data_IF_590685063116
#
_entry.id   IF_590685063116
#
_cell.length_a   1.000
_cell.length_b   1.000
_cell.length_c   1.000
_cell.angle_alpha   90.00
_cell.angle_beta   90.00
_cell.angle_gamma   90.00
#
_symmetry.space_group_name_H-M   'P 1'
#
loop_
_entity.id
_entity.type
_entity.pdbx_description
1 polymer ?
#
# COMPACT_ATOMS: atom_id res chain seq x y z
N UNK A 1 -16.48 -26.41 22.30
CA UNK A 1 -15.85 -26.31 22.34
C UNK A 1 -15.81 -25.30 21.27
N UNK A 2 -15.88 -25.08 21.42
CA UNK A 2 -15.23 -24.73 20.94
C UNK A 2 -14.84 -23.98 20.39
N UNK A 3 -14.70 -23.90 20.29
CA UNK A 3 -13.11 -23.24 20.20
C UNK A 3 -13.36 -22.61 19.17
N UNK A 4 -13.45 -22.13 19.30
CA UNK A 4 -13.19 -21.80 19.14
C UNK A 4 -12.63 -20.79 18.64
N UNK A 5 -12.37 -20.39 18.78
CA UNK A 5 -11.86 -19.49 18.21
C UNK A 5 -11.34 -18.76 18.81
N UNK A 6 -11.08 -19.71 18.31
CA UNK A 6 -10.62 -18.91 18.53
C UNK A 6 -10.20 -18.36 17.71
N UNK A 7 -10.08 -18.18 17.32
CA UNK A 7 -9.49 -17.89 17.27
C UNK A 7 -9.02 -17.43 16.59
N UNK A 8 -9.18 -17.25 16.04
CA UNK A 8 -8.52 -16.53 16.15
C UNK A 8 -8.45 -15.46 15.22
N UNK A 9 -8.18 -14.19 15.87
CA UNK A 9 -8.48 -13.12 14.91
C UNK A 9 -7.96 -12.55 13.90
N UNK A 10 -6.59 -13.59 13.85
CA UNK A 10 -5.46 -13.40 12.50
C UNK A 10 -6.50 -13.99 11.54
N UNK A 11 -7.22 -15.32 11.79
CA UNK A 11 -7.68 -15.95 10.85
C UNK A 11 -8.88 -15.20 10.61
N UNK A 12 -9.42 -14.55 11.33
CA UNK A 12 -11.16 -13.74 10.77
C UNK A 12 -10.25 -12.24 9.77
N UNK A 13 -9.14 -11.89 10.48
CA UNK A 13 -8.78 -10.83 9.43
C UNK A 13 -8.12 -11.43 8.17
N UNK A 14 -7.70 -12.59 7.70
CA UNK A 14 -6.97 -12.45 6.82
C UNK A 14 -8.33 -13.37 5.86
N UNK A 15 -9.56 -14.00 6.54
CA UNK A 15 -10.48 -14.40 5.76
C UNK A 15 -11.20 -13.05 4.87
N UNK A 16 -11.16 -11.99 5.41
CA UNK A 16 -12.21 -10.61 5.51
C UNK A 16 -11.25 -9.90 4.51
N UNK A 17 -9.55 -10.00 4.55
CA UNK A 17 -9.13 -9.49 3.66
C UNK A 17 -8.89 -10.29 2.41
N UNK A 18 -8.91 -11.14 2.74
CA UNK A 18 -9.43 -12.37 1.66
C UNK A 18 -10.59 -12.05 0.15
N UNK A 19 -11.56 -11.70 0.82
CA UNK A 19 -12.64 -11.40 0.54
C UNK A 19 -12.50 -9.63 -0.38
N UNK A 20 -12.23 -9.07 0.49
CA UNK A 20 -11.87 -7.57 0.01
C UNK A 20 -10.82 -8.02 -1.05
N UNK A 21 -9.59 -8.69 -1.28
CA UNK A 21 -9.01 -8.95 -1.95
C UNK A 21 -9.74 -9.09 -3.67
N UNK A 22 -10.48 -10.41 -3.53
CA UNK A 22 -11.24 -11.16 -4.25
C UNK A 22 -11.71 -10.17 -5.00
N UNK A 23 -12.64 -9.21 -4.60
CA UNK A 23 -13.80 -8.17 -4.81
C UNK A 23 -13.12 -7.60 -5.43
N UNK A 24 -11.88 -6.90 -5.07
CA UNK A 24 -10.96 -5.57 -4.90
C UNK A 24 -10.66 -6.11 -6.99
N UNK A 25 -9.90 -7.13 -6.98
CA UNK A 25 -9.57 -7.96 -8.28
C UNK A 25 -10.17 -8.22 -9.43
N UNK A 26 -11.76 -7.84 -9.04
CA UNK A 26 -12.84 -8.34 -9.98
C UNK A 26 -13.26 -6.79 -10.01
N UNK A 27 -12.21 -5.65 -9.57
CA UNK A 27 -12.93 -4.14 -10.17
C UNK A 27 -13.46 -3.78 -9.07
N UNK A 28 -14.06 -4.28 -7.83
CA UNK A 28 -14.80 -3.30 -6.89
C UNK A 28 -13.93 -2.16 -5.93
N UNK A 29 -14.06 -1.38 -6.35
CA UNK A 29 -13.19 0.15 -5.71
C UNK A 29 -13.11 0.68 -4.50
N UNK A 30 -14.62 0.31 -3.88
CA UNK A 30 -15.12 -0.01 -2.57
C UNK A 30 -14.26 -0.99 -1.56
N UNK A 31 -14.08 -2.33 -2.16
CA UNK A 31 -13.76 -2.87 -1.75
C UNK A 31 -12.16 -2.92 -1.60
N UNK A 32 -11.01 -2.57 -2.61
CA UNK A 32 -10.33 -1.94 -2.42
C UNK A 32 -9.90 -0.39 -1.60
N UNK A 33 -10.61 0.13 -1.54
CA UNK A 33 -10.85 1.17 -0.45
C UNK A 33 -10.54 0.89 0.96
N UNK A 34 -11.93 -0.18 0.84
CA UNK A 34 -11.55 -0.97 2.30
C UNK A 34 -10.26 -1.85 2.64
N UNK A 35 -9.73 -2.49 1.76
CA UNK A 35 -8.59 -3.20 1.87
C UNK A 35 -7.09 -2.19 2.46
N UNK A 36 -7.31 -1.20 1.51
CA UNK A 36 -6.18 0.02 1.68
C UNK A 36 -6.10 0.55 3.02
N UNK A 37 -7.09 0.96 3.15
CA UNK A 37 -7.67 2.20 4.64
C UNK A 37 -6.72 1.79 5.56
N UNK A 38 -6.80 0.75 6.38
CA UNK A 38 -6.04 0.53 7.34
C UNK A 38 -4.46 0.88 7.15
N UNK A 39 -4.15 0.22 6.21
CA UNK A 39 -2.10 0.47 5.73
C UNK A 39 -1.98 2.00 5.13
N UNK A 40 -2.88 2.91 4.84
CA UNK A 40 -2.70 4.42 4.39
C UNK A 40 -1.84 5.34 5.24
N UNK A 41 -1.77 5.03 6.55
CA UNK A 41 -1.33 5.69 7.69
C UNK A 41 0.28 5.53 7.62
N UNK A 42 0.55 4.15 7.84
CA UNK A 42 1.79 3.66 7.77
C UNK A 42 2.57 3.98 6.84
N UNK A 43 1.82 3.95 5.46
CA UNK A 43 2.63 3.94 3.97
C UNK A 43 2.81 5.03 3.90
N UNK A 44 2.29 6.11 4.38
CA UNK A 44 2.26 8.14 4.38
C UNK A 44 3.76 8.10 4.85
N UNK A 45 3.49 7.66 6.50
CA UNK A 45 4.77 7.75 7.50
C UNK A 45 5.67 7.20 6.87
N UNK A 46 5.76 5.91 5.76
CA UNK A 46 6.89 5.56 5.20
C UNK A 46 7.50 6.75 4.25
N UNK A 47 6.58 7.16 3.19
CA UNK A 47 6.68 7.49 2.39
C UNK A 47 7.45 9.13 2.68
N UNK A 48 6.86 9.97 4.53
CA UNK A 48 7.29 10.77 4.68
C UNK A 48 9.25 10.71 5.13
N UNK A 49 9.24 9.36 6.05
CA UNK A 49 10.47 9.29 6.36
C UNK A 49 11.69 8.78 4.96
N UNK A 50 10.72 8.21 3.56
CA UNK A 50 11.85 8.74 2.78
C UNK A 50 12.07 10.09 2.14
N UNK A 51 10.96 10.94 1.90
CA UNK A 51 10.92 11.97 1.53
C UNK A 51 11.32 13.09 2.23
N UNK A 52 10.90 13.20 3.17
CA UNK A 52 11.29 14.21 4.06
C UNK A 52 10.24 15.80 4.25
N UNK A 53 9.39 15.22 3.21
CA UNK A 53 7.77 16.39 2.95
C UNK A 53 6.95 16.07 2.52
N UNK A 54 5.66 16.63 3.54
CA UNK A 54 4.59 16.21 3.48
C UNK A 54 3.86 15.64 2.10
N UNK A 55 4.00 17.12 1.34
CA UNK A 55 3.60 17.19 -0.20
C UNK A 55 4.20 16.08 -1.10
N UNK A 56 5.56 16.11 -0.61
CA UNK A 56 6.09 14.52 -1.50
C UNK A 56 5.67 13.35 -1.15
N UNK A 57 5.11 13.13 0.02
CA UNK A 57 4.89 12.14 1.05
C UNK A 57 3.56 11.77 0.31
N UNK A 58 2.61 12.21 0.42
CA UNK A 58 1.02 12.39 -0.45
C UNK A 58 1.16 11.96 -1.65
N UNK A 59 1.91 12.67 -2.50
CA UNK A 59 2.05 12.58 -4.17
C UNK A 59 3.01 11.13 -3.86
N UNK A 60 3.85 10.77 -3.28
CA UNK A 60 4.00 9.38 -3.49
C UNK A 60 2.77 8.50 -3.18
N UNK A 61 2.32 8.29 -2.08
CA UNK A 61 1.29 7.71 -1.58
C UNK A 61 0.11 7.43 -2.41
N UNK A 62 -0.27 8.80 -3.27
CA UNK A 62 -1.45 8.35 -4.31
C UNK A 62 -1.21 7.35 -5.82
N UNK A 63 0.22 7.90 -5.98
CA UNK A 63 0.82 7.33 -6.85
C UNK A 63 1.15 5.65 -6.64
N UNK A 64 1.68 5.29 -5.30
CA UNK A 64 1.64 4.41 -4.63
C UNK A 64 -0.02 3.72 -4.90
N UNK A 65 -0.96 4.19 -4.59
CA UNK A 65 -2.89 3.43 -4.62
C UNK A 65 -2.96 3.55 -6.03
N UNK A 66 -2.43 4.35 -6.84
CA UNK A 66 -2.36 3.88 -8.23
C UNK A 66 -2.13 2.87 -8.94
N UNK A 67 -0.96 2.32 -8.59
CA UNK A 67 -0.40 1.44 -9.09
C UNK A 67 -0.82 0.62 -8.39
N UNK A 68 -1.33 0.69 -7.22
CA UNK A 68 -1.88 -1.09 -6.69
C UNK A 68 -3.28 -1.03 -7.53
N UNK A 69 -3.84 0.05 -7.30
CA UNK A 69 -5.24 -0.57 -7.95
C UNK A 69 -5.27 -1.12 -9.37
N UNK A 70 -3.75 -0.75 -10.44
CA UNK A 70 -4.05 -0.39 -11.34
C UNK A 70 -3.28 -2.39 -11.95
N UNK A 71 -2.64 -2.48 -10.86
CA UNK A 71 -1.49 -3.76 -10.74
C UNK A 71 -1.81 -5.43 -9.90
N UNK A 72 -3.38 -5.03 -9.10
CA UNK A 72 -3.93 -5.81 -8.77
C UNK A 72 -4.51 -7.26 -9.29
N UNK A 73 -4.64 -6.96 -10.37
CA UNK A 73 -5.19 -8.18 -10.96
C UNK A 73 -3.90 -9.05 -11.14
N UNK A 74 -2.96 -8.75 -10.85
CA UNK A 74 -1.49 -9.43 -10.91
C UNK A 74 -1.00 -9.95 -9.87
N UNK A 75 -1.68 -9.17 -8.88
CA UNK A 75 -1.17 -10.00 -7.15
C UNK A 75 -1.00 -11.14 -7.14
N UNK A 76 -0.67 -11.87 -6.35
CA UNK A 76 -0.37 -13.50 -6.57
C UNK A 76 -0.61 -14.31 -5.11
N UNK A 77 -0.35 -13.05 -4.23
CA UNK A 77 -0.12 -13.49 -3.08
C UNK A 77 0.58 -14.17 -2.37
N UNK A 78 1.91 -13.97 -3.14
CA UNK A 78 3.68 -14.72 -2.72
C UNK A 78 4.18 -13.94 -1.41
N UNK A 79 3.53 -12.44 -1.10
CA UNK A 79 4.09 -11.96 -0.21
C UNK A 79 2.82 -11.51 0.39
N UNK A 80 2.73 -10.94 1.52
CA UNK A 80 1.65 -9.97 2.39
C UNK A 80 1.19 -8.87 1.28
N UNK A 81 -0.15 -8.49 1.40
CA UNK A 81 -0.29 -7.26 0.38
C UNK A 81 0.16 -6.29 1.08
N UNK A 82 0.25 -6.12 2.63
CA UNK A 82 1.28 -5.22 3.05
C UNK A 82 2.33 -4.96 2.43
N UNK A 83 3.30 -6.37 2.64
CA UNK A 83 4.73 -5.83 2.18
C UNK A 83 4.40 -5.48 0.25
N UNK A 84 3.37 -5.80 -0.09
CA UNK A 84 3.74 -5.72 -1.75
C UNK A 84 2.99 -4.21 -1.81
N UNK A 85 2.55 -3.46 -0.93
CA UNK A 85 2.44 -2.30 -1.11
C UNK A 85 3.48 -1.42 -0.78
N UNK A 86 4.35 -1.93 0.39
CA UNK A 86 5.41 -1.10 0.39
C UNK A 86 6.39 -1.06 -0.47
N UNK A 87 6.72 -2.21 -0.76
CA UNK A 87 7.40 -2.43 -2.08
C UNK A 87 7.10 -1.60 -3.23
N UNK A 88 5.68 -1.48 -3.38
CA UNK A 88 5.34 -0.56 -4.50
C UNK A 88 5.37 1.38 -4.09
N UNK A 89 5.34 1.26 -2.94
CA UNK A 89 5.20 2.99 -1.84
C UNK A 89 6.95 2.94 -2.41
N UNK A 90 7.74 2.31 -1.85
CA UNK A 90 9.09 2.53 -1.71
C UNK A 90 10.26 2.78 -3.24
N UNK A 91 9.25 2.04 -4.01
CA UNK A 91 9.86 2.09 -5.59
C UNK A 91 9.09 3.55 -5.66
N UNK A 92 8.36 4.03 -5.67
CA UNK A 92 7.42 5.43 -6.04
C UNK A 92 8.28 6.66 -5.11
N UNK A 93 8.55 6.24 -4.02
CA UNK A 93 9.86 7.40 -3.63
C UNK A 93 11.24 7.35 -3.89
N UNK A 94 11.61 6.15 -4.30
CA UNK A 94 12.69 5.68 -5.19
C UNK A 94 12.38 6.96 -6.51
N UNK A 95 11.77 7.01 -7.00
CA UNK A 95 11.59 7.45 -8.45
C UNK A 95 11.47 9.69 -8.17
N UNK A 96 10.24 9.48 -7.20
CA UNK A 96 10.02 11.06 -6.44
C UNK A 96 11.69 11.55 -6.43
N UNK A 97 12.42 10.55 -6.13
CA UNK A 97 13.96 11.53 -5.52
C UNK A 97 14.42 11.54 -6.66
N UNK A 98 14.81 10.40 -7.73
CA UNK A 98 15.30 10.72 -9.12
C UNK A 98 15.23 11.87 -10.00
N UNK A 99 13.55 12.00 -9.62
CA UNK A 99 13.38 12.88 -10.44
C UNK A 99 13.24 14.76 -9.54
N UNK A 100 13.72 14.77 -8.61
CA UNK A 100 14.05 15.92 -7.55
C UNK A 100 14.84 16.61 -8.53
N UNK A 101 14.97 18.24 -8.89
CA UNK A 101 15.92 18.73 -9.51
C UNK A 101 16.97 18.87 -8.76
N UNK A 102 18.15 18.54 -9.77
CA UNK A 102 19.41 18.45 -8.60
C UNK A 102 20.05 20.26 -8.16
N UNK A 103 20.20 20.03 -6.67
CA UNK A 103 20.79 21.16 -6.61
C UNK A 103 22.41 21.54 -7.06
N UNK A 104 21.96 22.31 -8.09
CA UNK A 104 23.42 23.30 -8.39
C UNK A 104 24.04 24.15 -7.70
N UNK A 105 24.93 23.87 -6.45
CA UNK A 105 25.25 24.79 -5.67
C UNK A 105 26.01 25.91 -6.45
N UNK A 106 26.13 27.02 -5.98
CA UNK A 106 26.90 28.08 -6.63
C UNK A 106 27.92 28.00 -6.34
N UNK A 107 29.06 28.29 -7.46
CA UNK A 107 30.32 28.14 -6.92
C UNK A 107 31.09 28.18 -6.06
#
# INVERSE_FOLDING_TARGET
MTDSGTTTSPSGSSARERELLLAAQNGDGDAFGRLVDPLQRELQAHCYRMLGSYADAEDALQETLLRAWRSLARFEGRSSLRSWLYRIATNACLRAIERRPKRVLPA
#
